data_IF_431387182023
#
_entry.id   IF_431387182023
#
_cell.length_a   1.000
_cell.length_b   1.000
_cell.length_c   1.000
_cell.angle_alpha   90.00
_cell.angle_beta   90.00
_cell.angle_gamma   90.00
#
_symmetry.space_group_name_H-M   'P 1'
#
loop_
_entity.id
_entity.type
_entity.pdbx_description
1 polymer ?
2 non-polymer ?
3 water ?
#
# COMPACT_ATOMS: atom_id res chain seq x y z
N UNK A 1 -0.42 6.54 -14.51
CA UNK A 1 0.66 6.42 -15.54
C UNK A 1 1.37 5.10 -15.42
N UNK A 2 2.10 4.88 -14.34
CA UNK A 2 2.61 3.55 -14.10
C UNK A 2 3.02 3.26 -12.65
N UNK A 3 2.71 2.04 -12.21
CA UNK A 3 3.03 1.61 -10.85
C UNK A 3 3.61 0.20 -10.84
N UNK A 4 4.61 -0.03 -9.99
CA UNK A 4 5.24 -1.34 -9.89
C UNK A 4 5.36 -1.81 -8.44
N UNK A 5 4.82 -3.00 -8.20
CA UNK A 5 4.87 -3.67 -6.91
C UNK A 5 5.78 -4.90 -7.01
N UNK A 6 7.05 -4.76 -6.70
CA UNK A 6 8.03 -5.82 -6.95
C UNK A 6 7.80 -7.14 -6.19
N UNK A 7 7.01 -7.17 -5.12
CA UNK A 7 6.74 -8.42 -4.40
C UNK A 7 5.29 -8.85 -4.57
N UNK A 8 5.09 -10.11 -4.90
CA UNK A 8 3.73 -10.60 -5.14
C UNK A 8 3.09 -11.11 -3.86
N UNK A 9 3.92 -11.63 -2.96
CA UNK A 9 3.42 -12.19 -1.72
C UNK A 9 4.29 -11.82 -0.57
N UNK A 10 3.67 -11.66 0.59
CA UNK A 10 4.44 -11.48 1.79
C UNK A 10 3.83 -12.26 2.96
N UNK A 11 4.66 -13.04 3.63
CA UNK A 11 4.23 -13.83 4.78
C UNK A 11 4.90 -13.26 6.01
N UNK A 12 4.10 -13.07 7.05
CA UNK A 12 4.55 -12.36 8.23
C UNK A 12 3.70 -12.79 9.44
N UNK A 13 4.35 -12.84 10.59
CA UNK A 13 3.68 -13.17 11.84
C UNK A 13 3.04 -11.93 12.49
N UNK A 14 1.91 -12.18 13.11
CA UNK A 14 1.24 -11.14 13.81
C UNK A 14 2.20 -10.48 14.82
N UNK A 15 2.28 -9.15 14.78
CA UNK A 15 3.12 -8.42 15.70
C UNK A 15 4.32 -7.81 15.04
N UNK A 16 4.72 -8.37 13.92
CA UNK A 16 5.88 -7.88 13.24
C UNK A 16 5.49 -6.78 12.29
N UNK A 17 6.50 -6.07 11.84
CA UNK A 17 6.38 -4.98 10.91
C UNK A 17 6.13 -5.50 9.55
N UNK A 18 5.75 -4.60 8.68
CA UNK A 18 5.43 -4.94 7.32
C UNK A 18 5.78 -3.75 6.46
N UNK A 19 6.31 -4.01 5.28
CA UNK A 19 6.59 -2.95 4.33
C UNK A 19 6.18 -3.49 2.97
N UNK A 20 5.24 -2.85 2.29
CA UNK A 20 4.87 -3.25 0.93
C UNK A 20 5.43 -2.25 -0.03
N UNK A 21 6.36 -2.71 -0.86
CA UNK A 21 7.02 -1.82 -1.79
C UNK A 21 6.16 -1.41 -3.01
N UNK A 22 6.22 -0.13 -3.34
CA UNK A 22 5.60 0.38 -4.55
C UNK A 22 6.48 1.43 -5.23
N UNK A 23 6.71 1.25 -6.52
CA UNK A 23 7.44 2.23 -7.29
C UNK A 23 6.51 2.78 -8.34
N UNK A 24 6.68 4.04 -8.69
CA UNK A 24 5.82 4.61 -9.70
C UNK A 24 6.62 5.29 -10.76
N UNK A 25 5.94 5.53 -11.87
CA UNK A 25 6.51 6.21 -13.00
C UNK A 25 5.59 7.33 -13.43
N UNK A 26 6.18 8.50 -13.52
CA UNK A 26 5.48 9.69 -13.92
C UNK A 26 6.55 10.75 -13.96
N UNK A 27 6.18 11.92 -14.44
CA UNK A 27 7.14 12.99 -14.57
C UNK A 27 6.53 14.17 -13.90
N UNK A 28 5.22 14.24 -14.01
CA UNK A 28 4.51 15.34 -13.41
C UNK A 28 4.37 15.12 -11.92
N UNK A 29 3.32 15.74 -11.41
CA UNK A 29 2.92 15.65 -10.03
C UNK A 29 2.01 14.40 -9.94
N UNK A 30 2.40 13.35 -9.21
CA UNK A 30 1.54 12.16 -9.08
C UNK A 30 0.54 12.17 -7.92
N UNK A 31 -0.64 11.62 -8.16
CA UNK A 31 -1.58 11.32 -7.09
C UNK A 31 -1.38 9.81 -6.82
N UNK A 32 -1.08 9.45 -5.57
CA UNK A 32 -0.81 8.07 -5.20
C UNK A 32 -1.80 7.50 -4.22
N UNK A 33 -2.04 6.20 -4.33
CA UNK A 33 -3.02 5.54 -3.47
C UNK A 33 -2.62 4.11 -3.10
N UNK A 34 -3.14 3.65 -1.98
CA UNK A 34 -3.11 2.24 -1.60
C UNK A 34 -4.59 1.80 -1.39
N UNK A 35 -4.95 0.66 -1.97
CA UNK A 35 -6.28 0.04 -1.84
C UNK A 35 -6.08 -1.35 -1.30
N UNK A 36 -7.04 -1.82 -0.51
CA UNK A 36 -6.96 -3.15 0.06
C UNK A 36 -8.20 -3.96 -0.34
N UNK A 37 -7.97 -5.22 -0.67
CA UNK A 37 -9.05 -6.15 -0.96
C UNK A 37 -9.08 -7.30 0.07
N UNK A 38 -10.05 -7.24 0.97
CA UNK A 38 -10.29 -8.30 1.93
C UNK A 38 -11.10 -9.38 1.26
N UNK A 39 -11.06 -10.59 1.81
CA UNK A 39 -11.82 -11.72 1.29
C UNK A 39 -13.30 -11.40 1.16
N UNK A 40 -13.88 -11.85 0.07
CA UNK A 40 -15.29 -11.62 -0.15
C UNK A 40 -15.72 -10.15 0.01
N UNK A 41 -14.93 -9.24 -0.53
CA UNK A 41 -15.38 -7.85 -0.63
C UNK A 41 -14.67 -7.13 -1.75
N UNK A 42 -15.23 -6.00 -2.17
CA UNK A 42 -14.61 -5.21 -3.21
C UNK A 42 -13.42 -4.42 -2.70
N UNK A 43 -12.72 -3.74 -3.60
CA UNK A 43 -11.60 -2.90 -3.21
C UNK A 43 -12.03 -1.81 -2.26
N UNK A 44 -11.15 -1.42 -1.35
CA UNK A 44 -11.40 -0.23 -0.55
C UNK A 44 -10.14 0.61 -0.54
N UNK A 45 -10.35 1.92 -0.46
CA UNK A 45 -9.22 2.81 -0.43
C UNK A 45 -8.62 2.70 0.95
N UNK A 46 -7.30 2.63 1.02
CA UNK A 46 -6.63 2.50 2.30
C UNK A 46 -6.00 3.84 2.62
N UNK A 47 -5.29 4.42 1.67
CA UNK A 47 -4.79 5.75 1.91
C UNK A 47 -4.50 6.43 0.59
N UNK A 48 -4.29 7.74 0.64
CA UNK A 48 -4.12 8.50 -0.57
C UNK A 48 -3.29 9.73 -0.35
N UNK A 49 -2.60 10.13 -1.40
CA UNK A 49 -1.73 11.28 -1.35
C UNK A 49 -2.01 12.14 -2.55
N UNK A 50 -2.34 13.40 -2.30
CA UNK A 50 -2.55 14.36 -3.39
C UNK A 50 -1.55 15.46 -3.31
N UNK A 51 -1.32 15.93 -2.10
CA UNK A 51 -0.39 17.02 -1.89
C UNK A 51 -0.05 17.14 -0.42
N UNK A 52 0.77 18.14 -0.13
CA UNK A 52 1.23 18.40 1.22
C UNK A 52 2.27 17.43 1.72
N UNK A 53 2.12 17.11 2.99
CA UNK A 53 3.00 16.21 3.70
C UNK A 53 3.01 14.83 3.03
N UNK A 54 4.21 14.36 2.73
CA UNK A 54 4.44 13.12 1.99
C UNK A 54 4.12 11.86 2.77
N UNK A 55 4.10 11.97 4.09
CA UNK A 55 3.75 10.88 4.96
C UNK A 55 2.25 10.97 5.20
N UNK A 56 1.55 9.90 4.86
CA UNK A 56 0.11 9.86 4.94
C UNK A 56 -0.31 8.71 5.82
N UNK A 57 -1.29 8.96 6.67
CA UNK A 57 -1.72 7.95 7.61
C UNK A 57 -3.10 7.47 7.22
N UNK A 58 -3.25 6.17 7.05
CA UNK A 58 -4.54 5.60 6.71
C UNK A 58 -5.13 4.86 7.90
N UNK A 59 -6.25 4.18 7.67
CA UNK A 59 -6.91 3.39 8.71
C UNK A 59 -6.01 2.28 9.24
N UNK A 60 -6.30 1.85 10.47
CA UNK A 60 -5.62 0.74 11.13
C UNK A 60 -4.09 0.71 11.18
N UNK A 61 -3.43 1.82 11.47
CA UNK A 61 -1.98 1.82 11.62
C UNK A 61 -1.18 1.82 10.33
N UNK A 62 -1.86 1.95 9.21
CA UNK A 62 -1.16 1.91 7.94
C UNK A 62 -0.63 3.26 7.60
N UNK A 63 0.60 3.26 7.10
CA UNK A 63 1.32 4.47 6.71
C UNK A 63 2.00 4.36 5.35
N UNK A 64 2.10 5.49 4.67
CA UNK A 64 2.83 5.58 3.42
C UNK A 64 3.48 6.96 3.23
N UNK A 65 4.67 6.91 2.66
CA UNK A 65 5.44 8.09 2.38
C UNK A 65 5.69 8.26 0.89
N UNK A 66 5.38 9.45 0.40
CA UNK A 66 5.64 9.78 -0.97
C UNK A 66 7.07 10.26 -1.04
N UNK A 67 7.86 9.66 -1.92
CA UNK A 67 9.22 10.13 -2.12
C UNK A 67 9.46 10.46 -3.57
N UNK A 68 9.56 11.73 -3.90
CA UNK A 68 9.85 12.13 -5.28
C UNK A 68 11.25 11.72 -5.73
N UNK A 69 12.20 11.79 -4.82
CA UNK A 69 13.59 11.49 -5.12
C UNK A 69 13.79 10.02 -5.40
N UNK A 70 13.14 9.20 -4.57
CA UNK A 70 13.23 7.77 -4.70
C UNK A 70 12.10 7.29 -5.57
N UNK A 71 11.22 8.21 -5.95
CA UNK A 71 10.00 7.86 -6.67
C UNK A 71 9.35 6.58 -6.13
N UNK A 72 9.12 6.54 -4.82
CA UNK A 72 8.47 5.40 -4.18
C UNK A 72 7.21 5.82 -3.41
N UNK A 73 6.41 4.83 -2.98
CA UNK A 73 5.23 5.07 -2.13
C UNK A 73 5.04 3.81 -1.28
N UNK A 74 6.08 3.46 -0.55
CA UNK A 74 6.06 2.26 0.27
C UNK A 74 5.05 2.38 1.41
N UNK A 75 4.30 1.31 1.60
CA UNK A 75 3.32 1.23 2.66
C UNK A 75 3.96 0.47 3.81
N UNK A 76 3.72 0.95 5.02
CA UNK A 76 4.22 0.30 6.20
C UNK A 76 3.21 0.27 7.35
N UNK A 77 3.49 -0.65 8.26
CA UNK A 77 2.74 -0.77 9.50
C UNK A 77 3.68 -1.37 10.52
N UNK A 78 3.73 -0.78 11.71
CA UNK A 78 4.66 -1.21 12.77
C UNK A 78 4.39 -2.59 13.33
N UNK A 79 3.14 -2.95 13.45
CA UNK A 79 2.85 -4.20 14.11
C UNK A 79 1.57 -4.76 13.52
N UNK A 80 1.72 -5.72 12.59
CA UNK A 80 0.57 -6.24 11.82
C UNK A 80 -0.38 -7.05 12.67
N UNK A 81 -1.65 -6.93 12.33
CA UNK A 81 -2.71 -7.70 12.96
C UNK A 81 -3.11 -8.86 12.04
N UNK A 82 -3.69 -9.90 12.63
CA UNK A 82 -4.04 -11.09 11.87
C UNK A 82 -5.12 -10.81 10.88
N UNK A 83 -5.99 -9.90 11.20
CA UNK A 83 -7.03 -9.54 10.26
C UNK A 83 -6.48 -8.72 9.07
N UNK A 84 -5.17 -8.46 9.05
CA UNK A 84 -4.58 -7.70 7.94
C UNK A 84 -4.32 -8.53 6.67
N UNK A 85 -4.60 -9.83 6.73
CA UNK A 85 -4.40 -10.66 5.56
C UNK A 85 -5.28 -10.18 4.42
N UNK A 86 -4.66 -9.94 3.29
CA UNK A 86 -5.37 -9.38 2.17
C UNK A 86 -4.44 -9.12 1.02
N UNK A 87 -5.02 -8.58 -0.04
CA UNK A 87 -4.25 -8.20 -1.21
C UNK A 87 -4.25 -6.68 -1.26
N UNK A 88 -3.04 -6.13 -1.30
CA UNK A 88 -2.81 -4.69 -1.32
C UNK A 88 -2.36 -4.19 -2.70
N UNK A 89 -3.07 -3.18 -3.21
CA UNK A 89 -2.79 -2.63 -4.53
C UNK A 89 -2.37 -1.17 -4.41
N UNK A 90 -1.25 -0.84 -5.07
CA UNK A 90 -0.75 0.52 -5.21
C UNK A 90 -1.34 1.07 -6.51
N UNK A 91 -1.71 2.33 -6.53
CA UNK A 91 -2.23 2.92 -7.75
C UNK A 91 -1.71 4.34 -7.89
N UNK A 92 -1.63 4.82 -9.12
CA UNK A 92 -1.17 6.18 -9.39
C UNK A 92 -2.11 6.96 -10.30
N UNK A 93 -2.07 8.29 -10.18
CA UNK A 93 -2.92 9.14 -11.00
C UNK A 93 -2.31 10.53 -11.16
N UNK A 94 -3.13 11.48 -11.58
CA UNK A 94 -2.66 12.84 -11.81
C UNK A 94 -3.76 13.75 -12.30
N UNK A 95 -3.42 15.02 -12.46
CA UNK A 95 -4.39 16.01 -12.88
C UNK A 95 -5.19 15.55 -14.10
N UNK A 96 -4.53 15.32 -15.23
CA UNK A 96 -5.25 14.89 -16.43
C UNK A 96 -4.89 13.46 -16.82
N UNK A 97 -4.88 12.58 -15.83
CA UNK A 97 -4.48 11.20 -16.02
C UNK A 97 -5.51 10.23 -15.41
N UNK A 98 -5.54 9.00 -15.90
CA UNK A 98 -6.47 8.03 -15.35
C UNK A 98 -5.81 7.33 -14.17
N UNK A 99 -6.62 6.65 -13.38
CA UNK A 99 -6.12 5.85 -12.28
C UNK A 99 -5.52 4.52 -12.76
N UNK A 100 -4.27 4.23 -12.39
CA UNK A 100 -3.61 2.98 -12.80
C UNK A 100 -3.20 2.14 -11.62
N UNK A 101 -3.39 0.83 -11.71
CA UNK A 101 -3.12 -0.09 -10.61
C UNK A 101 -1.93 -0.95 -10.86
N UNK A 102 -1.32 -1.39 -9.76
CA UNK A 102 -0.18 -2.28 -9.77
C UNK A 102 -0.75 -3.67 -9.71
N UNK A 103 0.13 -4.67 -9.75
CA UNK A 103 -0.24 -6.09 -9.79
C UNK A 103 -0.69 -6.64 -8.44
N UNK A 104 -0.46 -5.87 -7.38
CA UNK A 104 -0.93 -6.23 -6.06
C UNK A 104 0.03 -7.09 -5.29
N UNK A 105 -0.15 -7.11 -3.98
CA UNK A 105 0.73 -7.91 -3.15
C UNK A 105 -0.05 -8.62 -2.08
N UNK A 106 0.00 -9.94 -2.15
CA UNK A 106 -0.70 -10.77 -1.19
C UNK A 106 0.06 -10.83 0.14
N UNK A 107 -0.63 -10.47 1.21
CA UNK A 107 -0.07 -10.52 2.56
C UNK A 107 -0.74 -11.62 3.37
N UNK A 108 0.04 -12.59 3.79
CA UNK A 108 -0.46 -13.67 4.60
C UNK A 108 0.05 -13.37 6.00
N UNK A 109 -0.85 -13.22 6.98
CA UNK A 109 -0.45 -12.99 8.37
C UNK A 109 -0.67 -14.24 9.18
N UNK A 110 0.36 -14.65 9.90
CA UNK A 110 0.24 -15.79 10.79
C UNK A 110 -0.27 -15.22 12.12
N UNK A 111 -1.35 -15.79 12.66
CA UNK A 111 -1.94 -15.29 13.89
C UNK A 111 -1.10 -15.69 15.08
N UNK A 112 -1.20 -14.94 16.16
CA UNK A 112 -0.44 -15.21 17.36
C UNK A 112 -1.34 -15.97 18.29
N UNK A 113 -0.88 -17.11 18.76
CA UNK A 113 -1.71 -17.95 19.57
C UNK A 113 -1.12 -18.14 20.96
N UNK A 114 -1.93 -17.89 21.98
CA UNK A 114 -1.53 -18.05 23.37
C UNK A 114 -2.46 -19.01 24.04
N UNK A 115 -2.23 -19.24 25.32
CA UNK A 115 -3.10 -20.09 26.09
C UNK A 115 -3.23 -19.48 27.48
X LIG B 1 15.60 6.87 -0.56
X LIG B 1 15.00 6.77 0.84
X LIG B 1 16.06 7.17 1.86
X LIG B 1 17.26 6.24 1.73
X LIG B 1 17.73 6.20 0.28
X LIG B 1 18.84 5.17 0.10
X LIG B 1 12.63 6.96 1.30
X LIG B 1 11.82 6.30 0.23
X LIG B 1 13.78 7.55 0.95
X LIG B 1 15.53 7.18 3.17
X LIG B 1 18.34 6.69 2.53
X LIG B 1 16.64 5.90 -0.58
X LIG B 1 18.46 3.91 0.64
X LIG B 1 12.24 6.92 2.47
#
# INVERSE_FOLDING_TARGET
>A
QSVTQPDARVTVSEGASLQLRCKYSYSATPYLFWYVQYPRQGLQLLLKYYSGDPVVQGVNGFEAEFSKSNSSFHLRKASVHWSDSAVYFCAVSGFASALTFGSGTKVIVLPYIQN
>B hetero
1 NAG C1 C2 C3 C4 C5 C6 C7 C8 N2 O3 O4 O5 O6 O7
#
